data_IF_008133151955
#
_entry.id   IF_008133151955
#
_cell.length_a   1.000
_cell.length_b   1.000
_cell.length_c   1.000
_cell.angle_alpha   90.00
_cell.angle_beta   90.00
_cell.angle_gamma   90.00
#
_symmetry.space_group_name_H-M   'P 1'
#
loop_
_entity.id
_entity.type
_entity.pdbx_description
1 polymer ?
#
# COMPACT_ATOMS: atom_id res chain seq x y z
N UNK A 1 -5.02 -10.54 34.01
CA UNK A 1 -6.26 -9.75 33.32
C UNK A 1 -7.17 -9.96 33.17
N UNK A 2 -8.20 -9.25 33.89
CA UNK A 2 -9.61 -9.94 34.14
C UNK A 2 -10.28 -9.27 33.46
N UNK A 3 -11.93 -9.23 32.93
CA UNK A 3 -12.74 -9.32 31.66
C UNK A 3 -13.19 -7.57 32.27
N UNK A 4 -13.86 -7.57 33.67
CA UNK A 4 -14.28 -6.55 33.92
C UNK A 4 -12.84 -5.26 33.83
N UNK A 5 -11.39 -5.77 34.05
CA UNK A 5 -9.97 -4.92 34.33
C UNK A 5 -10.11 -4.69 32.52
N UNK A 6 -10.42 -5.56 31.94
CA UNK A 6 -9.98 -4.87 30.45
C UNK A 6 -11.18 -4.00 29.65
N UNK A 7 -12.45 -4.18 30.15
CA UNK A 7 -13.58 -3.44 30.03
C UNK A 7 -13.33 -1.98 30.77
N UNK A 8 -12.73 -1.91 31.62
CA UNK A 8 -12.38 -0.29 32.36
C UNK A 8 -11.29 0.22 31.54
N UNK A 9 -10.44 -0.51 30.98
CA UNK A 9 -9.04 0.43 30.55
C UNK A 9 -9.65 0.02 29.02
N UNK A 10 -10.09 -0.61 28.25
CA UNK A 10 -10.13 -0.58 26.48
C UNK A 10 -11.05 -0.06 26.02
N UNK A 11 -12.50 -0.43 26.92
CA UNK A 11 -14.18 0.19 26.63
C UNK A 11 -14.86 -1.54 26.60
N UNK A 12 -16.18 -1.77 26.84
CA UNK A 12 -17.01 -2.89 26.92
C UNK A 12 -17.34 -3.35 25.70
N UNK A 13 -17.46 -2.06 24.33
CA UNK A 13 -17.57 -2.49 23.14
C UNK A 13 -16.55 -3.08 22.23
N UNK A 14 -15.25 -2.85 22.85
CA UNK A 14 -13.84 -3.72 22.18
C UNK A 14 -13.95 -5.03 22.77
N UNK A 15 -14.45 -5.15 24.31
CA UNK A 15 -14.56 -6.11 24.97
C UNK A 15 -15.84 -7.37 24.32
N UNK A 16 -16.23 -6.87 24.29
CA UNK A 16 -18.05 -7.05 23.44
C UNK A 16 -17.97 -8.47 22.76
N UNK A 17 -17.64 -8.35 21.87
CA UNK A 17 -17.33 -9.33 20.73
C UNK A 17 -16.61 -10.05 21.24
N UNK A 18 -15.27 -10.42 22.27
CA UNK A 18 -14.84 -11.90 22.71
C UNK A 18 -15.61 -12.65 23.65
N UNK A 19 -16.46 -11.43 24.70
CA UNK A 19 -17.19 -12.35 25.20
C UNK A 19 -18.64 -13.02 24.63
N UNK A 20 -19.25 -12.14 23.55
CA UNK A 20 -19.84 -13.28 22.55
C UNK A 20 -19.51 -14.16 22.41
N UNK A 21 -18.24 -14.73 21.70
CA UNK A 21 -17.69 -15.71 21.34
C UNK A 21 -17.02 -16.62 22.19
N UNK A 22 -16.34 -16.29 23.42
CA UNK A 22 -16.05 -17.50 24.12
C UNK A 22 -16.60 -17.37 26.06
N UNK A 23 -17.35 -16.36 26.06
CA UNK A 23 -17.82 -16.66 27.49
C UNK A 23 -16.68 -15.36 27.83
N UNK A 24 -17.09 -14.63 29.60
CA UNK A 24 -16.85 -13.48 30.00
C UNK A 24 -14.82 -14.33 30.65
N UNK A 25 -14.95 -15.43 30.93
CA UNK A 25 -13.62 -15.92 31.45
C UNK A 25 -12.78 -16.14 30.15
N UNK A 26 -12.90 -16.30 28.99
CA UNK A 26 -11.88 -16.46 28.16
C UNK A 26 -11.88 -15.31 27.68
N UNK A 27 -12.55 -14.35 27.49
CA UNK A 27 -12.49 -12.79 26.42
C UNK A 27 -10.97 -12.03 26.64
N UNK A 28 -10.94 -11.97 27.77
CA UNK A 28 -9.68 -11.36 28.01
C UNK A 28 -8.28 -12.06 27.18
N UNK A 29 -8.69 -13.84 27.50
CA UNK A 29 -7.43 -14.28 26.71
C UNK A 29 -7.11 -14.35 25.49
N UNK A 30 -8.69 -14.60 24.50
CA UNK A 30 -9.26 -14.11 23.52
C UNK A 30 -8.42 -13.20 22.24
N UNK A 31 -8.79 -12.17 23.17
CA UNK A 31 -8.15 -10.48 22.69
C UNK A 31 -6.86 -10.52 22.64
N UNK A 32 -6.29 -11.51 23.82
CA UNK A 32 -4.36 -10.77 23.84
C UNK A 32 -4.15 -12.05 22.29
N UNK A 33 -4.91 -13.18 22.66
CA UNK A 33 -4.34 -14.04 21.21
C UNK A 33 -4.51 -13.31 19.97
N UNK A 34 -5.50 -12.29 19.59
CA UNK A 34 -5.92 -11.83 19.04
C UNK A 34 -4.83 -10.46 18.44
N UNK A 35 -4.44 -9.97 19.81
CA UNK A 35 -3.57 -8.64 19.92
C UNK A 35 -2.18 -10.14 19.17
N UNK A 36 -1.69 -10.71 19.72
CA UNK A 36 -0.50 -11.42 19.49
C UNK A 36 -0.42 -11.84 17.74
N UNK A 37 -2.27 -12.87 17.44
CA UNK A 37 -1.85 -13.13 16.01
C UNK A 37 -1.92 -11.70 15.28
N UNK A 38 -2.17 -10.62 15.42
CA UNK A 38 -2.44 -9.25 14.36
C UNK A 38 -0.93 -8.64 14.22
N UNK A 39 -0.13 -9.15 15.69
CA UNK A 39 0.95 -8.55 15.56
C UNK A 39 2.36 -9.37 13.86
N UNK A 40 2.01 -10.61 14.30
CA UNK A 40 2.74 -11.67 13.42
C UNK A 40 2.37 -11.60 11.87
N UNK A 41 0.86 -11.15 11.84
CA UNK A 41 0.36 -10.38 10.63
C UNK A 41 0.61 -9.66 9.72
N UNK A 42 1.13 -8.34 10.87
CA UNK A 42 1.61 -7.47 10.26
C UNK A 42 3.14 -7.05 9.64
N UNK A 43 3.78 -7.91 10.37
CA UNK A 43 4.79 -8.54 10.11
C UNK A 43 4.75 -9.20 8.59
N UNK A 44 3.98 -9.87 8.01
CA UNK A 44 3.56 -10.08 7.10
C UNK A 44 3.84 -9.66 6.33
N UNK A 45 2.52 -8.84 5.92
CA UNK A 45 2.61 -7.72 5.37
C UNK A 45 3.27 -6.67 4.90
N UNK A 46 3.66 -6.29 6.24
CA UNK A 46 5.16 -5.38 5.97
C UNK A 46 5.95 -5.61 4.84
N UNK A 47 6.46 -6.99 4.74
CA UNK A 47 7.28 -7.69 3.87
C UNK A 47 7.12 -7.60 2.94
N UNK A 48 5.40 -8.08 2.28
CA UNK A 48 4.64 -8.22 1.28
C UNK A 48 4.63 -6.50 0.88
N UNK A 49 4.49 -5.51 1.41
CA UNK A 49 4.57 -4.19 0.81
C UNK A 49 5.99 -3.92 0.63
N UNK A 50 6.96 -4.05 0.60
CA UNK A 50 8.51 -3.46 0.83
C UNK A 50 8.88 -4.95 -0.40
N UNK A 51 8.15 -5.95 -0.78
CA UNK A 51 8.59 -6.30 -1.98
C UNK A 51 7.94 -6.12 -2.83
N UNK A 52 7.36 -5.55 -2.57
CA UNK A 52 5.62 -5.45 -3.83
C UNK A 52 6.27 -3.89 -4.44
N UNK A 53 6.77 -2.59 -3.22
CA UNK A 53 6.99 -1.58 -4.01
C UNK A 53 8.53 -1.77 -4.85
N UNK A 54 9.47 -2.51 -4.18
CA UNK A 54 10.96 -2.67 -4.61
C UNK A 54 10.86 -3.07 -6.36
N UNK A 55 9.50 -4.45 -6.44
CA UNK A 55 9.38 -4.90 -7.63
C UNK A 55 8.74 -4.01 -8.94
N UNK A 56 7.66 -3.15 -8.33
CA UNK A 56 7.46 -2.31 -8.78
C UNK A 56 7.99 -1.07 -9.45
N UNK A 57 9.24 -0.79 -8.43
CA UNK A 57 9.84 0.24 -9.28
C UNK A 57 11.34 -0.04 -10.27
N UNK A 58 11.56 -1.18 -9.46
CA UNK A 58 12.75 -2.11 -11.06
C UNK A 58 11.79 -2.36 -11.94
N UNK A 59 10.52 -2.71 -12.18
CA UNK A 59 9.74 -2.83 -13.13
C UNK A 59 9.37 -1.29 -14.06
N UNK A 60 9.47 -0.44 -12.97
CA UNK A 60 8.94 0.92 -13.96
C UNK A 60 10.69 1.77 -14.73
N UNK A 61 11.88 1.21 -13.39
CA UNK A 61 12.92 1.81 -14.01
C UNK A 61 13.36 1.46 -15.28
N UNK A 62 12.93 -0.20 -15.56
CA UNK A 62 13.57 -1.01 -16.78
C UNK A 62 13.22 -0.39 -17.50
N UNK A 63 11.01 -0.14 -17.61
CA UNK A 63 10.42 -0.01 -19.03
C UNK A 63 10.70 1.33 -18.95
N UNK A 64 10.97 2.53 -17.96
CA UNK A 64 10.75 3.55 -18.59
C UNK A 64 12.63 3.80 -18.86
N UNK A 65 13.69 3.02 -18.74
CA UNK A 65 14.64 3.60 -18.93
C UNK A 65 15.29 4.75 -18.07
N UNK A 66 14.69 4.94 -16.84
CA UNK A 66 14.78 6.36 -16.20
C UNK A 66 14.74 5.92 -14.56
N UNK A 67 16.05 5.72 -13.99
CA UNK A 67 16.25 5.42 -12.64
C UNK A 67 15.31 6.83 -11.66
N UNK A 68 15.12 8.00 -11.86
CA UNK A 68 14.26 8.35 -11.23
C UNK A 68 13.00 8.85 -11.93
N UNK A 69 12.52 7.90 -12.17
CA UNK A 69 11.23 8.02 -12.90
C UNK A 69 10.09 8.77 -11.98
N UNK A 70 10.15 8.27 -10.79
CA UNK A 70 9.08 8.85 -9.90
C UNK A 70 8.97 10.11 -9.64
N UNK A 71 10.27 11.00 -9.38
CA UNK A 71 10.41 12.25 -9.26
C UNK A 71 9.99 12.83 -10.98
N UNK A 72 10.35 11.96 -11.91
CA UNK A 72 10.07 12.95 -13.40
C UNK A 72 8.82 12.55 -13.68
N UNK A 73 7.87 11.61 -13.33
CA UNK A 73 6.52 11.28 -13.42
C UNK A 73 5.87 12.40 -13.03
N UNK A 74 6.30 13.33 -12.12
CA UNK A 74 5.33 14.98 -11.72
C UNK A 74 5.89 15.96 -12.48
N UNK A 75 6.92 15.63 -13.01
CA UNK A 75 7.77 16.87 -13.91
C UNK A 75 7.10 17.08 -15.29
N UNK A 76 7.09 18.22 -15.80
CA UNK A 76 6.96 18.86 -16.91
C UNK A 76 7.32 17.78 -18.19
N UNK A 77 6.54 17.43 -19.29
CA UNK A 77 7.50 16.86 -20.69
C UNK A 77 8.52 17.93 -21.02
N UNK A 78 9.47 17.95 -20.95
CA UNK A 78 10.41 18.51 -21.07
C UNK A 78 11.40 18.15 -21.60
N UNK A 79 12.03 16.72 -21.61
CA UNK A 79 12.91 16.18 -21.89
C UNK A 79 12.36 14.84 -22.46
N UNK A 80 12.64 14.86 -23.97
CA UNK A 80 12.89 14.22 -24.97
C UNK A 80 12.84 12.37 -24.75
N UNK A 81 13.89 12.65 -24.70
CA UNK A 81 14.53 11.17 -23.96
C UNK A 81 13.74 9.94 -22.98
N UNK A 82 12.73 10.98 -22.03
CA UNK A 82 12.07 10.60 -20.97
C UNK A 82 10.61 10.51 -21.31
N UNK A 83 10.52 9.60 -22.57
CA UNK A 83 8.84 9.00 -22.86
C UNK A 83 7.95 9.03 -21.45
N UNK A 84 8.04 9.10 -20.20
CA UNK A 84 6.90 8.85 -19.44
C UNK A 84 7.75 10.08 -18.40
N UNK A 85 7.92 10.77 -18.09
CA UNK A 85 8.07 11.96 -17.38
C UNK A 85 6.88 12.73 -18.30
N UNK A 86 5.84 13.17 -16.35
CA UNK A 86 4.97 13.62 -16.98
C UNK A 86 3.94 13.02 -16.37
N UNK A 87 3.81 11.54 -16.55
CA UNK A 87 2.71 10.30 -16.90
C UNK A 87 1.92 10.50 -15.31
N UNK A 88 2.54 11.29 -14.64
CA UNK A 88 1.19 11.64 -13.12
C UNK A 88 0.78 12.72 -12.95
N UNK A 89 0.71 14.06 -14.61
CA UNK A 89 0.32 15.48 -14.71
C UNK A 89 -1.05 15.29 -15.39
N UNK A 90 -1.33 14.26 -15.56
CA UNK A 90 -3.16 14.07 -15.90
C UNK A 90 -3.55 13.96 -14.84
N UNK A 91 -4.85 14.13 -14.87
CA UNK A 91 -6.49 14.54 -14.63
C UNK A 91 -6.55 13.09 -13.53
N UNK A 92 -6.83 11.96 -14.31
CA UNK A 92 -6.98 10.61 -13.25
C UNK A 92 -5.50 10.39 -12.34
N UNK A 93 -4.68 10.85 -12.44
CA UNK A 93 -3.33 10.75 -11.42
C UNK A 93 -2.79 11.79 -10.44
N UNK A 94 -4.07 12.75 -10.16
CA UNK A 94 -3.77 14.09 -9.26
C UNK A 94 -3.56 13.49 -8.02
N UNK A 95 -4.05 12.78 -7.35
CA UNK A 95 -3.57 12.06 -6.23
C UNK A 95 -2.20 11.51 -6.08
N UNK A 96 -2.17 10.70 -6.98
CA UNK A 96 -0.41 10.00 -7.38
C UNK A 96 0.31 10.64 -7.33
N UNK A 97 0.36 12.00 -7.83
CA UNK A 97 1.34 13.02 -7.79
C UNK A 97 1.62 13.98 -6.84
N UNK A 98 0.21 14.36 -5.69
CA UNK A 98 0.16 15.03 -4.86
C UNK A 98 0.86 13.89 -3.55
N UNK A 99 0.53 12.79 -3.36
CA UNK A 99 1.44 11.75 -2.22
C UNK A 99 3.17 11.97 -2.59
N UNK A 100 3.76 12.25 -3.95
CA UNK A 100 4.86 12.04 -4.39
C UNK A 100 5.15 13.40 -3.87
N UNK A 101 4.78 14.72 -3.76
CA UNK A 101 5.17 15.76 -3.43
C UNK A 101 5.28 15.89 -2.41
N UNK A 102 4.13 15.15 -1.21
CA UNK A 102 4.45 15.41 0.10
C UNK A 102 5.04 14.27 0.74
N UNK A 103 5.86 13.33 -0.10
CA UNK A 103 6.89 12.19 0.40
C UNK A 103 8.37 13.21 0.18
N UNK A 104 8.51 13.90 -1.32
CA UNK A 104 9.38 14.94 -1.47
C UNK A 104 10.10 15.95 -0.59
N UNK A 105 9.08 16.62 0.00
CA UNK A 105 9.03 17.75 1.51
C UNK A 105 9.47 17.42 2.45
N UNK A 106 8.72 16.02 2.74
CA UNK A 106 9.35 15.49 4.12
C UNK A 106 10.73 15.23 3.54
N UNK A 107 11.63 14.35 2.39
CA UNK A 107 13.09 14.00 2.22
C UNK A 107 14.05 15.22 1.87
N UNK A 108 13.24 15.95 1.66
CA UNK A 108 13.87 17.80 1.62
C UNK A 108 14.19 18.41 3.16
N UNK A 109 13.05 17.88 3.63
CA UNK A 109 13.48 18.85 4.95
C UNK A 109 14.35 17.60 6.07
N UNK A 110 14.32 16.55 5.67
CA UNK A 110 14.76 15.71 6.88
C UNK A 110 16.54 15.13 6.87
N UNK A 111 16.80 15.37 5.19
CA UNK A 111 17.99 14.63 4.56
C UNK A 111 18.87 15.99 4.04
N UNK A 112 18.79 17.50 4.66
CA UNK A 112 19.41 18.37 4.05
C UNK A 112 19.63 18.75 2.81
N UNK A 113 18.20 18.71 2.33
CA UNK A 113 18.63 19.14 0.48
C UNK A 113 18.41 17.52 -0.66
N UNK A 114 19.42 16.49 -0.07
CA UNK A 114 19.77 16.12 -0.98
C UNK A 114 18.41 14.95 -1.34
N UNK A 115 18.08 14.85 -2.37
CA UNK A 115 17.14 13.80 -3.42
C UNK A 115 17.93 12.38 -3.51
N UNK A 116 17.45 11.52 -3.05
CA UNK A 116 17.09 10.17 -3.30
C UNK A 116 16.48 9.69 -3.73
N UNK A 117 15.81 8.56 -4.60
CA UNK A 117 14.78 7.54 -5.14
C UNK A 117 14.62 6.81 -3.95
N UNK A 118 15.41 6.12 -3.63
CA UNK A 118 15.00 4.81 -2.81
C UNK A 118 14.20 5.53 -1.53
N UNK A 119 14.76 6.69 -1.03
CA UNK A 119 13.95 7.44 -0.13
C UNK A 119 12.39 7.72 -0.12
N UNK A 120 12.40 8.20 -2.10
CA UNK A 120 11.00 8.46 -2.32
C UNK A 120 9.88 7.00 -2.13
N UNK A 121 11.23 6.09 -3.12
CA UNK A 121 10.15 5.12 -3.05
C UNK A 121 8.99 4.60 -1.45
N UNK A 122 10.71 4.63 -0.55
CA UNK A 122 10.49 4.18 0.80
C UNK A 122 9.38 5.11 1.47
N UNK A 123 9.30 6.71 1.16
CA UNK A 123 8.46 7.17 1.66
C UNK A 123 6.44 7.23 1.22
N UNK A 124 6.77 6.43 0.01
CA UNK A 124 5.03 6.26 -0.50
C UNK A 124 4.83 5.05 0.26
N UNK A 125 3.68 4.73 0.95
CA UNK A 125 2.41 3.89 1.22
C UNK A 125 2.32 3.25 0.43
N UNK A 126 1.43 1.67 0.60
CA UNK A 126 0.97 0.88 0.73
C UNK A 126 -0.07 1.39 -0.62
N UNK A 127 -0.99 1.89 -0.51
CA UNK A 127 -2.33 2.59 -1.27
C UNK A 127 -1.69 3.06 -2.22
N UNK A 128 -0.65 3.75 -2.33
CA UNK A 128 0.37 4.81 -3.23
C UNK A 128 0.34 3.15 -4.73
N UNK A 129 1.19 1.85 -3.92
CA UNK A 129 1.88 1.15 -4.90
C UNK A 129 0.33 0.35 -5.50
N UNK A 130 -0.63 0.47 -4.68
CA UNK A 130 -2.01 -0.59 -5.25
C UNK A 130 -2.10 0.40 -6.04
N UNK A 131 -2.55 1.34 -6.27
CA UNK A 131 -3.40 2.38 -6.82
C UNK A 131 -2.22 2.69 -8.22
N UNK A 132 -1.28 2.06 -8.37
CA UNK A 132 -0.61 2.11 -10.02
C UNK A 132 -1.64 1.05 -10.58
N UNK A 133 -2.19 0.04 -10.24
CA UNK A 133 -2.86 -0.78 -10.98
C UNK A 133 -4.10 -0.70 -11.26
N UNK A 134 -4.54 0.31 -10.94
CA UNK A 134 -5.98 1.36 -10.94
C UNK A 134 -6.08 1.53 -12.44
N UNK A 135 -7.23 0.87 -12.77
CA UNK A 135 -7.71 0.87 -14.58
C UNK A 135 -8.80 2.34 -14.68
N UNK A 136 -8.76 2.66 -16.05
CA UNK A 136 -9.54 3.09 -16.64
C UNK A 136 -8.90 4.33 -17.56
N UNK A 137 -9.30 5.26 -18.43
CA UNK A 137 -8.72 6.23 -19.14
C UNK A 137 -8.36 6.99 -18.52
N UNK A 138 -6.43 7.55 -18.46
CA UNK A 138 -6.15 8.55 -17.70
C UNK A 138 -5.93 8.03 -16.11
N UNK A 139 -6.06 6.72 -16.05
CA UNK A 139 -5.91 6.33 -14.75
C UNK A 139 -4.16 5.74 -14.81
N UNK A 140 -3.74 5.44 -13.39
CA UNK A 140 -2.19 4.98 -13.32
C UNK A 140 -1.87 3.80 -14.02
N UNK A 141 -2.53 2.87 -14.21
CA UNK A 141 -2.39 1.77 -15.09
C UNK A 141 -1.85 2.14 -16.41
N UNK A 142 -2.66 3.00 -16.88
CA UNK A 142 -2.22 3.60 -18.35
C UNK A 142 -0.87 4.64 -18.18
N UNK A 143 -0.81 5.84 -17.91
CA UNK A 143 -0.07 6.20 -17.09
C UNK A 143 1.30 5.77 -17.43
N UNK A 144 1.51 4.42 -16.90
CA UNK A 144 2.27 3.95 -16.68
C UNK A 144 2.69 2.53 -17.49
N UNK A 145 2.31 2.73 -18.67
CA UNK A 145 2.51 1.82 -20.20
C UNK A 145 2.08 0.37 -19.84
N UNK A 146 0.65 0.40 -18.89
CA UNK A 146 0.67 -1.01 -18.27
C UNK A 146 1.47 -2.20 -18.67
N UNK A 147 2.58 -1.86 -18.43
CA UNK A 147 3.55 -2.82 -17.89
C UNK A 147 3.86 -3.09 -16.45
N UNK A 148 2.96 -3.04 -15.45
CA UNK A 148 2.92 -3.49 -14.31
C UNK A 148 2.26 -5.04 -14.04
N UNK A 149 1.67 -5.60 -15.28
CA UNK A 149 1.62 -6.87 -15.16
C UNK A 149 3.02 -7.60 -14.84
N UNK A 150 3.96 -7.50 -15.85
CA UNK A 150 5.52 -7.85 -14.90
C UNK A 150 5.57 -8.23 -13.79
N UNK A 151 5.47 -7.53 -13.03
CA UNK A 151 5.29 -7.30 -11.47
C UNK A 151 4.81 -8.89 -10.99
N UNK A 152 4.20 -9.58 -11.68
CA UNK A 152 3.21 -10.76 -11.21
C UNK A 152 3.84 -12.25 -12.05
N UNK A 153 4.70 -12.43 -12.40
CA UNK A 153 5.03 -13.03 -13.51
C UNK A 153 4.44 -14.80 -13.31
N UNK A 154 4.22 -15.44 -11.80
CA UNK A 154 3.99 -16.10 -11.38
C UNK A 154 2.57 -16.43 -11.43
N UNK A 155 1.42 -15.00 -11.80
CA UNK A 155 -0.01 -15.21 -11.70
C UNK A 155 -0.61 -16.13 -12.20
N UNK A 156 -2.24 -16.55 -12.09
CA UNK A 156 -2.61 -17.31 -12.87
C UNK A 156 -3.08 -17.23 -14.07
N UNK A 157 -3.16 -18.28 -14.89
CA UNK A 157 -3.56 -17.83 -16.70
C UNK A 157 -4.66 -17.32 -16.38
N UNK A 158 -5.16 -16.02 -17.50
CA UNK A 158 -6.37 -16.06 -17.89
C UNK A 158 -7.56 -17.38 -18.64
N UNK A 159 -8.67 -17.70 -18.04
CA UNK A 159 -9.21 -18.50 -18.44
C UNK A 159 -10.83 -17.51 -19.28
N UNK A 160 -11.42 -18.28 -20.17
CA UNK A 160 -12.61 -17.12 -20.77
C UNK A 160 -13.88 -17.03 -19.23
N UNK A 161 -13.35 -17.81 -17.91
CA UNK A 161 -14.23 -17.30 -17.23
C UNK A 161 -13.97 -16.68 -15.97
N UNK A 162 -12.57 -16.87 -16.13
CA UNK A 162 -11.87 -15.72 -15.26
C UNK A 162 -10.75 -14.90 -15.63
N UNK A 163 -10.61 -13.58 -15.90
CA UNK A 163 -9.70 -12.70 -16.13
C UNK A 163 -8.89 -12.43 -15.13
N UNK A 164 -7.16 -12.64 -15.08
CA UNK A 164 -6.36 -12.37 -13.82
C UNK A 164 -5.68 -11.15 -15.18
N UNK A 165 -6.17 -9.88 -14.55
CA UNK A 165 -5.54 -8.47 -15.33
C UNK A 165 -5.44 -7.70 -14.05
N UNK A 166 -5.26 -6.26 -14.38
CA UNK A 166 -4.85 -5.23 -13.61
C UNK A 166 -6.20 -4.84 -12.65
N UNK A 167 -7.17 -5.24 -13.02
CA UNK A 167 -8.47 -4.73 -11.99
C UNK A 167 -8.80 -6.51 -11.03
N UNK A 168 -8.00 -7.44 -11.27
CA UNK A 168 -8.14 -8.52 -10.25
C UNK A 168 -6.66 -8.56 -9.66
N UNK A 169 -5.72 -7.88 -9.85
CA UNK A 169 -4.67 -7.44 -9.27
C UNK A 169 -4.28 -6.55 -7.99
N UNK A 170 -5.65 -5.56 -8.71
CA UNK A 170 -5.90 -4.08 -7.91
C UNK A 170 -7.10 -4.48 -6.30
N UNK A 171 -8.02 -5.15 -6.98
CA UNK A 171 -8.76 -5.98 -5.91
C UNK A 171 -7.86 -6.84 -4.85
N UNK A 172 -7.05 -7.74 -5.53
CA UNK A 172 -6.61 -8.44 -4.64
C UNK A 172 -5.55 -7.60 -3.41
N UNK A 173 -4.78 -7.16 -3.82
CA UNK A 173 -3.62 -5.82 -3.10
C UNK A 173 -5.38 -5.02 -2.27
N UNK A 174 -6.40 -4.76 -2.98
CA UNK A 174 -7.39 -4.23 -1.93
C UNK A 174 -7.69 -4.89 -0.81
N UNK A 175 -7.63 -6.07 -0.91
CA UNK A 175 -8.23 -6.80 0.21
C UNK A 175 -6.86 -7.50 0.95
N UNK A 176 -5.85 -6.83 0.72
CA UNK A 176 -4.41 -7.02 1.71
C UNK A 176 -4.31 -5.66 2.27
N UNK A 177 -4.79 -4.58 1.47
CA UNK A 177 -5.11 -3.26 2.62
C UNK A 177 -6.05 -3.37 3.24
N UNK A 178 -7.20 -3.69 3.22
CA UNK A 178 -8.38 -3.47 4.18
C UNK A 178 -7.91 -4.89 5.21
N UNK A 179 -7.17 -5.52 5.08
CA UNK A 179 -6.47 -6.67 6.13
C UNK A 179 -5.30 -5.84 6.99
N UNK A 180 -4.58 -5.62 6.67
CA UNK A 180 -3.78 -4.53 7.45
C UNK A 180 -4.60 -3.52 8.22
N UNK A 181 -5.93 -2.48 7.54
CA UNK A 181 -6.27 -1.48 8.29
C UNK A 181 -6.67 -2.19 9.52
N UNK A 182 -7.49 -3.59 9.06
CA UNK A 182 -8.06 -4.38 10.44
C UNK A 182 -7.32 -4.43 11.56
N UNK A 183 -5.53 -4.71 11.63
CA UNK A 183 -5.02 -4.62 12.42
C UNK A 183 -4.52 -3.61 12.84
N UNK A 184 -4.60 -2.13 12.08
CA UNK A 184 -3.89 -1.03 12.72
C UNK A 184 -5.20 -0.52 13.44
N UNK A 185 -6.54 -0.52 12.72
CA UNK A 185 -7.55 -0.20 14.29
C UNK A 185 -7.65 -0.92 15.33
N UNK A 186 -7.22 -1.69 15.12
CA UNK A 186 -6.84 -3.17 16.28
C UNK A 186 -5.73 -2.23 17.39
N UNK A 187 -4.82 -1.59 16.57
CA UNK A 187 -4.09 -1.10 17.20
C UNK A 187 -4.10 0.32 17.90
N UNK A 188 -4.99 1.54 17.16
CA UNK A 188 -4.82 2.70 17.03
C UNK A 188 -5.90 2.84 18.80
N UNK A 189 -6.65 2.02 18.83
CA UNK A 189 -6.99 2.32 19.70
C UNK A 189 -5.96 1.88 21.45
N UNK A 190 -5.31 1.31 21.68
CA UNK A 190 -3.73 1.44 22.23
C UNK A 190 -3.47 2.76 22.76
N UNK A 191 -4.06 4.09 22.04
CA UNK A 191 -3.73 5.67 22.92
C UNK A 191 -4.89 6.66 22.38
#
# INVERSE_FOLDING_TARGET
MDYKECCSIFSDFRMERYKNAVGEDKAAELYLLNLSLSRELFHVVSIFEIVLRNKIDICLQQAFKDRNWLYNSIQPQTNPALKYQGCFLRNGTKESAELIKVALSKIQNNSGGKFDHNQLVAGLGFGFWRYLFAGGKDAQFDATGKVLMKVFPKKPKSTPSVQYNQKWIFRELSNINKFRISFGTSRADLF
#
